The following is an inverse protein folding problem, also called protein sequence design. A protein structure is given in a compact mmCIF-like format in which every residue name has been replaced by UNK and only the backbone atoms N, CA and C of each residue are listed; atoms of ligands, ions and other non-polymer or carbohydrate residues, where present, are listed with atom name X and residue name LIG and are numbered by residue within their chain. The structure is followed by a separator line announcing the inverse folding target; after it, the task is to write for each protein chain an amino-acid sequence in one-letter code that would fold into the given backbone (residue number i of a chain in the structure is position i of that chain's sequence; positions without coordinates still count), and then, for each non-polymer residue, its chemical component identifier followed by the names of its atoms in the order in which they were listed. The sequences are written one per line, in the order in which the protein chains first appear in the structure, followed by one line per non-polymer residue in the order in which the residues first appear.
data_IF_260075978770
#
_entry.id   IF_260075978770
#
_cell.length_a   1.000
_cell.length_b   1.000
_cell.length_c   1.000
_cell.angle_alpha   90.00
_cell.angle_beta   90.00
_cell.angle_gamma   90.00
#
_symmetry.space_group_name_H-M   'P 1'
#
loop_
_entity.id
_entity.type
_entity.pdbx_description
1 polymer ?
#
# COMPACT_ATOMS: atom_id res chain seq x y z
N UNK A 1 -10.60 4.12 25.60
CA UNK A 1 -9.61 4.60 24.67
C UNK A 1 -9.89 5.50 23.78
N UNK A 2 -10.64 6.10 22.75
CA UNK A 2 -10.79 7.37 22.12
C UNK A 2 -10.64 8.56 23.21
N UNK A 3 -11.80 8.54 24.32
CA UNK A 3 -11.24 8.83 25.26
C UNK A 3 -10.06 9.58 26.24
N UNK A 4 -10.17 8.00 26.19
CA UNK A 4 -8.64 8.38 27.07
C UNK A 4 -7.32 8.57 26.48
N UNK A 5 -7.00 8.02 25.35
CA UNK A 5 -6.06 8.67 24.18
C UNK A 5 -6.24 9.79 23.37
N UNK A 6 -7.11 10.81 23.13
CA UNK A 6 -8.03 11.92 22.89
C UNK A 6 -7.68 11.45 21.43
N UNK A 7 -8.11 10.47 20.84
CA UNK A 7 -8.24 9.96 19.14
C UNK A 7 -9.10 10.40 18.93
N UNK A 8 -9.12 11.15 17.32
CA UNK A 8 -10.45 11.15 16.35
C UNK A 8 -10.84 9.64 15.87
N UNK A 9 -11.71 9.61 15.17
CA UNK A 9 -12.15 8.65 14.89
C UNK A 9 -13.63 8.41 13.77
N UNK A 10 -13.81 7.52 13.07
CA UNK A 10 -14.48 7.96 11.88
C UNK A 10 -15.89 7.20 12.13
N UNK A 11 -17.18 7.59 11.64
CA UNK A 11 -18.50 7.20 11.90
C UNK A 11 -18.61 7.24 10.91
N UNK A 12 -19.26 6.04 10.19
CA UNK A 12 -19.34 5.20 8.97
C UNK A 12 -20.95 4.60 9.11
N UNK A 13 -21.72 4.42 10.11
CA UNK A 13 -22.43 3.42 10.19
C UNK A 13 -23.42 3.92 11.05
N UNK A 14 -24.79 3.93 11.15
CA UNK A 14 -25.88 4.21 12.08
C UNK A 14 -25.87 3.34 13.43
N UNK A 15 -25.15 2.45 13.86
CA UNK A 15 -25.00 1.87 14.48
C UNK A 15 -23.82 2.56 15.77
N UNK A 16 -22.99 2.86 15.14
CA UNK A 16 -22.22 4.29 15.85
C UNK A 16 -22.67 5.59 16.01
N UNK A 17 -23.31 5.69 15.55
CA UNK A 17 -24.50 7.11 16.17
C UNK A 17 -24.83 6.64 17.08
N UNK A 18 -25.53 5.58 17.08
CA UNK A 18 -26.52 5.38 18.54
C UNK A 18 -26.14 5.20 19.84
N UNK A 19 -24.35 4.75 19.41
CA UNK A 19 -23.21 4.56 20.24
C UNK A 19 -22.94 6.10 21.04
N UNK A 20 -22.62 6.74 20.08
CA UNK A 20 -22.47 8.10 20.42
C UNK A 20 -23.65 9.05 21.05
N UNK A 21 -24.88 8.35 20.44
CA UNK A 21 -26.11 9.32 21.10
C UNK A 21 -26.08 9.00 22.77
N UNK A 22 -25.77 7.39 23.06
CA UNK A 22 -25.89 7.13 24.41
C UNK A 22 -24.51 7.24 24.94
N UNK A 23 -23.35 7.44 24.68
CA UNK A 23 -22.29 8.08 25.30
C UNK A 23 -22.41 9.31 26.04
N UNK A 24 -23.09 10.72 25.32
CA UNK A 24 -23.10 11.97 25.22
C UNK A 24 -24.28 11.88 26.09
N UNK A 25 -25.34 10.76 26.55
CA UNK A 25 -26.63 10.96 27.60
C UNK A 25 -25.77 10.74 28.89
N UNK A 26 -24.70 10.04 29.14
CA UNK A 26 -23.77 9.72 30.06
C UNK A 26 -22.59 10.02 30.23
N UNK A 27 -22.37 11.28 29.79
CA UNK A 27 -20.71 12.03 30.03
C UNK A 27 -20.88 13.57 29.24
N UNK A 28 -22.52 14.11 29.43
CA UNK A 28 -22.65 15.05 28.45
C UNK A 28 -21.46 16.30 28.70
N UNK A 29 -20.83 16.28 29.66
CA UNK A 29 -19.60 17.45 29.82
C UNK A 29 -18.52 17.37 30.22
N UNK A 30 -17.96 16.10 29.86
CA UNK A 30 -16.50 16.26 29.96
C UNK A 30 -15.32 15.44 29.16
N UNK A 31 -16.09 15.06 28.02
CA UNK A 31 -15.25 14.77 26.61
C UNK A 31 -15.91 14.85 25.33
N UNK A 32 -14.78 15.38 24.85
CA UNK A 32 -15.26 15.55 23.53
C UNK A 32 -14.71 14.76 22.68
N UNK A 33 -14.66 15.01 21.06
CA UNK A 33 -14.66 14.13 20.04
C UNK A 33 -14.70 14.89 18.70
N UNK A 34 -13.17 14.65 18.13
CA UNK A 34 -13.53 14.96 17.01
C UNK A 34 -13.81 13.44 15.89
N UNK A 35 -14.66 14.29 15.04
CA UNK A 35 -15.01 12.81 14.45
C UNK A 35 -14.82 13.43 12.78
N UNK A 36 -14.40 11.83 12.08
CA UNK A 36 -14.60 11.98 10.51
C UNK A 36 -16.28 11.65 9.79
N UNK A 37 -17.04 12.22 9.46
CA UNK A 37 -17.90 11.65 9.06
C UNK A 37 -18.00 10.91 7.99
N UNK A 38 -17.85 9.88 7.50
CA UNK A 38 -17.97 9.47 6.37
C UNK A 38 -19.23 9.08 5.34
N UNK A 39 -18.83 9.37 3.69
CA UNK A 39 -19.41 9.53 3.47
C UNK A 39 -19.22 8.59 2.12
N UNK A 40 -20.22 7.08 1.79
CA UNK A 40 -19.92 6.66 0.50
C UNK A 40 -20.69 7.14 -0.78
N UNK A 41 -19.47 7.85 -1.40
CA UNK A 41 -19.42 9.11 -2.81
C UNK A 41 -18.94 7.87 -4.23
N UNK A 42 -19.26 6.74 -3.42
CA UNK A 42 -19.32 5.31 -4.68
C UNK A 42 -18.42 4.12 -4.85
N UNK A 43 -17.38 4.14 -3.73
CA UNK A 43 -16.61 3.15 -3.38
C UNK A 43 -17.04 1.74 -2.83
N UNK A 44 -18.63 2.24 -2.26
CA UNK A 44 -19.53 1.14 -1.99
C UNK A 44 -18.71 0.21 -0.70
N UNK A 45 -17.57 0.73 0.10
CA UNK A 45 -17.39 -0.81 1.07
C UNK A 45 -17.91 -0.02 2.28
N UNK A 46 -17.85 1.53 2.71
CA UNK A 46 -18.12 2.05 4.16
C UNK A 46 -18.95 3.46 4.01
N UNK A 47 -19.44 3.54 4.33
CA UNK A 47 -20.20 5.33 4.92
C UNK A 47 -21.91 5.48 4.58
N UNK A 48 -21.96 7.03 5.11
CA UNK A 48 -23.41 6.88 5.10
C UNK A 48 -23.64 7.25 3.68
N UNK A 49 -24.73 6.97 2.96
CA UNK A 49 -25.16 7.35 1.10
C UNK A 49 -25.67 9.09 1.34
N UNK A 50 -25.32 9.99 0.16
CA UNK A 50 -25.98 10.94 0.12
C UNK A 50 -27.15 11.45 0.76
N UNK A 51 -28.20 11.04 0.29
CA UNK A 51 -29.41 10.96 0.61
C UNK A 51 -29.67 11.09 2.00
N UNK A 52 -28.89 10.44 3.01
CA UNK A 52 -29.28 10.19 4.35
C UNK A 52 -28.38 11.07 5.48
N UNK A 53 -26.98 11.61 4.22
CA UNK A 53 -25.85 12.24 5.51
C UNK A 53 -26.00 13.53 5.65
N UNK A 54 -26.80 14.15 5.20
CA UNK A 54 -27.33 15.53 6.49
C UNK A 54 -27.93 15.33 7.89
N UNK A 55 -28.69 14.35 7.48
CA UNK A 55 -29.53 13.84 8.49
C UNK A 55 -28.51 13.09 9.55
N UNK A 56 -27.73 12.50 9.31
CA UNK A 56 -26.57 12.10 10.07
C UNK A 56 -25.83 12.94 10.48
N UNK A 57 -25.16 14.10 10.02
CA UNK A 57 -24.22 15.16 10.27
C UNK A 57 -24.83 16.03 11.46
N UNK A 58 -26.72 16.38 11.25
CA UNK A 58 -27.23 16.96 12.08
C UNK A 58 -27.10 16.39 13.13
N UNK A 59 -27.74 15.01 13.33
CA UNK A 59 -27.79 14.32 14.87
C UNK A 59 -26.18 14.60 15.25
N UNK A 60 -24.97 14.16 14.77
CA UNK A 60 -23.91 14.14 15.54
C UNK A 60 -23.15 15.87 15.79
N UNK A 61 -23.99 16.45 15.46
CA UNK A 61 -24.00 17.92 15.56
C UNK A 61 -24.47 18.33 16.65
N UNK A 62 -26.05 17.44 17.15
CA UNK A 62 -26.40 17.81 17.90
C UNK A 62 -25.53 17.36 19.54
N UNK A 63 -24.70 16.55 19.18
CA UNK A 63 -24.21 15.61 20.39
C UNK A 63 -23.54 16.43 21.12
N UNK A 64 -23.57 16.71 22.58
CA UNK A 64 -22.45 17.62 23.29
C UNK A 64 -20.81 16.81 23.13
N UNK A 65 -21.34 15.82 23.26
CA UNK A 65 -19.83 14.69 22.98
C UNK A 65 -18.97 15.13 21.93
N UNK A 66 -19.40 15.79 20.94
CA UNK A 66 -18.99 16.49 19.19
C UNK A 66 -18.24 17.61 19.80
N UNK A 67 -16.90 17.76 19.41
CA UNK A 67 -16.44 18.97 18.87
C UNK A 67 -16.43 19.48 17.25
N UNK A 68 -15.88 18.35 16.80
CA UNK A 68 -15.43 18.65 15.51
C UNK A 68 -16.18 17.73 14.41
N UNK A 69 -16.67 18.17 13.55
CA UNK A 69 -16.82 16.90 12.42
C UNK A 69 -16.21 17.47 10.94
N UNK A 70 -15.43 16.10 10.87
CA UNK A 70 -14.75 16.42 9.54
C UNK A 70 -15.14 15.47 8.18
N UNK A 71 -15.99 16.05 7.28
CA UNK A 71 -16.13 15.13 6.09
C UNK A 71 -15.09 14.30 5.29
N UNK A 72 -15.42 13.30 4.94
CA UNK A 72 -14.75 12.51 4.44
C UNK A 72 -15.53 11.57 3.58
N UNK A 73 -14.53 11.29 2.63
CA UNK A 73 -14.78 10.23 1.62
C UNK A 73 -13.86 9.62 1.33
N UNK A 74 -13.51 8.54 0.63
CA UNK A 74 -12.34 7.59 -0.49
C UNK A 74 -12.88 7.20 -1.49
N UNK A 75 -12.14 7.53 -2.23
CA UNK A 75 -12.20 7.40 -4.05
C UNK A 75 -11.34 6.00 -4.25
N UNK A 76 -12.20 5.03 -4.68
CA UNK A 76 -11.98 4.18 -5.68
C UNK A 76 -11.19 4.20 -6.66
N UNK A 77 -10.71 5.15 -7.63
CA UNK A 77 -10.07 5.06 -8.82
C UNK A 77 -9.56 6.54 -8.77
N UNK A 78 -8.65 6.93 -8.14
CA UNK A 78 -7.83 8.24 -7.71
C UNK A 78 -6.85 8.30 -8.45
N UNK A 79 -6.73 6.67 -8.87
CA UNK A 79 -5.47 6.11 -9.67
C UNK A 79 -5.52 6.16 -11.00
N UNK A 80 -6.92 5.78 -11.35
CA UNK A 80 -6.92 5.66 -12.81
C UNK A 80 -8.47 6.80 -13.44
N UNK A 81 -8.99 5.85 -14.09
CA UNK A 81 -10.22 6.61 -14.74
C UNK A 81 -11.60 5.33 -14.61
N UNK A 82 -12.36 6.32 -14.54
CA UNK A 82 -14.10 5.94 -14.09
C UNK A 82 -14.76 5.84 -15.09
N UNK A 83 -15.23 4.89 -15.86
CA UNK A 83 -16.12 4.98 -16.94
C UNK A 83 -15.95 6.13 -18.07
N UNK A 84 -14.79 6.24 -18.66
CA UNK A 84 -14.23 7.26 -19.32
C UNK A 84 -13.88 8.80 -19.11
N UNK A 85 -13.99 8.86 -17.58
CA UNK A 85 -13.80 10.08 -16.73
C UNK A 85 -12.25 9.85 -16.03
N UNK A 86 -12.51 10.68 -15.21
CA UNK A 86 -11.15 10.99 -14.36
C UNK A 86 -11.84 10.00 -12.89
N UNK A 87 -10.98 9.63 -12.49
CA UNK A 87 -11.81 8.82 -11.34
C UNK A 87 -12.12 9.71 -10.30
N UNK A 88 -12.11 10.47 -9.85
CA UNK A 88 -12.72 11.41 -9.23
C UNK A 88 -14.22 12.17 -8.92
N UNK A 89 -13.96 12.43 -10.80
CA UNK A 89 -14.50 14.01 -10.79
C UNK A 89 -16.33 13.26 -10.17
N UNK A 90 -16.83 12.18 -10.39
CA UNK A 90 -18.04 11.61 -10.12
C UNK A 90 -18.38 11.44 -8.41
N UNK A 91 -17.24 11.13 -8.20
CA UNK A 91 -17.22 11.03 -6.26
C UNK A 91 -17.12 12.63 -5.75
N UNK A 92 -16.29 13.71 -6.35
CA UNK A 92 -15.78 14.71 -5.81
C UNK A 92 -17.35 15.58 -5.40
N UNK A 93 -18.19 15.27 -6.86
CA UNK A 93 -19.06 16.11 -7.45
C UNK A 93 -20.28 15.61 -6.79
N UNK A 94 -20.67 14.48 -6.20
CA UNK A 94 -21.39 14.18 -5.55
C UNK A 94 -21.13 14.36 -4.10
N UNK A 95 -19.74 14.38 -3.67
CA UNK A 95 -19.59 15.07 -2.34
C UNK A 95 -19.74 16.29 -2.09
N UNK A 96 -19.14 17.14 -2.85
CA UNK A 96 -19.06 18.27 -3.02
C UNK A 96 -20.78 19.16 -3.01
N UNK A 97 -21.54 18.12 -3.70
CA UNK A 97 -23.28 18.61 -3.51
C UNK A 97 -23.64 18.09 -2.25
N UNK A 98 -23.43 17.46 -2.06
CA UNK A 98 -24.09 16.92 -0.28
C UNK A 98 -23.66 17.82 0.94
N UNK A 99 -22.07 17.85 0.74
CA UNK A 99 -22.03 18.79 1.95
C UNK A 99 -22.14 20.40 2.12
N UNK A 100 -22.56 20.96 0.47
CA UNK A 100 -21.89 22.57 0.50
C UNK A 100 -22.59 23.55 1.21
N UNK A 101 -23.77 23.10 2.08
CA UNK A 101 -24.55 24.07 2.90
C UNK A 101 -24.07 23.22 4.61
N UNK A 102 -23.17 22.53 4.54
CA UNK A 102 -22.93 21.89 6.34
C UNK A 102 -21.02 22.20 6.50
N UNK A 103 -21.36 22.61 7.49
CA UNK A 103 -19.85 23.41 8.52
C UNK A 103 -18.92 22.16 8.73
N UNK A 104 -17.50 22.00 8.47
CA UNK A 104 -16.97 21.34 8.85
C UNK A 104 -15.70 21.40 7.59
N UNK A 105 -14.26 20.11 8.08
CA UNK A 105 -13.04 20.39 7.40
C UNK A 105 -13.46 19.36 6.60
N UNK A 106 -12.45 18.93 5.44
CA UNK A 106 -12.46 18.08 4.31
C UNK A 106 -11.53 17.15 4.46
N UNK A 107 -11.53 16.03 4.21
CA UNK A 107 -11.10 15.04 4.41
C UNK A 107 -11.33 13.61 3.01
N UNK A 108 -10.60 14.18 1.74
CA UNK A 108 -10.63 13.14 0.78
C UNK A 108 -9.79 12.33 -0.15
N UNK A 109 -8.48 12.90 0.10
CA UNK A 109 -7.24 12.84 -1.02
C UNK A 109 -6.63 11.67 -0.01
N UNK A 110 -6.55 10.34 -1.20
CA UNK A 110 -5.52 9.38 -0.61
C UNK A 110 -4.36 9.97 -1.46
N UNK A 111 -3.52 8.87 -1.39
CA UNK A 111 -2.14 9.22 -1.98
C UNK A 111 -2.59 9.35 -3.09
N UNK A 112 -2.76 8.39 -4.02
CA UNK A 112 -3.32 8.97 -5.70
C UNK A 112 -3.63 10.57 -5.66
N UNK A 113 -4.79 10.32 -5.00
CA UNK A 113 -5.45 11.64 -4.80
C UNK A 113 -3.95 12.70 -4.51
N UNK A 114 -3.38 12.93 -3.90
CA UNK A 114 -2.79 13.75 -3.56
C UNK A 114 -1.61 14.01 -4.51
N UNK A 115 -0.93 12.73 -5.12
CA UNK A 115 -0.40 12.51 -6.29
C UNK A 115 -0.69 13.74 -7.45
N UNK A 116 -1.74 12.85 -7.93
CA UNK A 116 -2.30 13.29 -9.11
C UNK A 116 -3.49 14.29 -9.48
N UNK A 117 -4.28 14.84 -8.17
CA UNK A 117 -5.53 15.54 -8.03
C UNK A 117 -4.92 16.88 -7.23
N UNK A 118 -3.94 16.96 -6.28
CA UNK A 118 -3.69 18.44 -5.54
C UNK A 118 -4.46 19.41 -6.03
N UNK A 119 -4.47 19.64 -7.45
CA UNK A 119 -4.29 20.94 -8.01
C UNK A 119 -6.17 20.93 -7.51
N UNK A 120 -6.88 20.34 -8.03
CA UNK A 120 -8.53 20.12 -8.23
C UNK A 120 -8.91 20.02 -7.20
N UNK A 121 -8.79 18.98 -6.07
CA UNK A 121 -9.22 18.69 -4.25
C UNK A 121 -8.85 19.40 -3.54
N UNK A 122 -9.74 20.02 -2.96
CA UNK A 122 -9.67 20.65 -1.57
C UNK A 122 -9.72 19.61 -0.38
N UNK A 123 -9.04 19.72 0.77
CA UNK A 123 -9.03 18.37 1.55
C UNK A 123 -7.90 19.04 2.56
N UNK A 124 -8.81 19.28 3.40
CA UNK A 124 -7.96 20.09 4.84
C UNK A 124 -7.13 18.93 5.56
N UNK A 125 -7.59 17.92 5.30
CA UNK A 125 -6.98 16.57 6.33
C UNK A 125 -6.73 15.58 4.93
N UNK A 126 -5.50 14.96 4.83
CA UNK A 126 -4.64 14.40 3.25
C UNK A 126 -4.91 12.74 4.27
N UNK A 127 -4.71 12.17 4.06
CA UNK A 127 -4.74 10.78 4.18
C UNK A 127 -3.58 9.92 3.52
N UNK A 128 -2.52 10.50 3.25
CA UNK A 128 -0.90 9.79 2.88
C UNK A 128 -1.05 8.12 3.35
N UNK A 129 -1.11 7.36 2.40
CA UNK A 129 -0.81 5.87 3.11
C UNK A 129 0.49 5.64 2.50
N UNK A 130 0.50 4.51 0.98
CA UNK A 130 1.95 3.51 0.27
C UNK A 130 3.13 4.87 -0.17
N UNK A 131 2.49 6.37 -0.42
CA UNK A 131 3.36 7.23 -0.75
C UNK A 131 4.02 7.97 0.26
N UNK A 132 3.69 7.35 1.19
CA UNK A 132 4.95 7.62 2.65
C UNK A 132 6.45 6.56 2.99
N UNK A 133 5.43 5.43 1.92
CA UNK A 133 6.74 3.83 1.96
C UNK A 133 7.55 4.42 0.57
N UNK A 134 7.22 4.48 -0.19
CA UNK A 134 7.91 4.72 -1.59
C UNK A 134 7.50 4.33 -2.53
N UNK A 135 6.60 3.65 -2.52
CA UNK A 135 5.65 3.12 -3.83
C UNK A 135 4.77 4.27 -4.26
N UNK A 136 4.41 3.76 -6.46
CA UNK A 136 3.69 4.66 -6.52
C UNK A 136 2.50 4.31 -6.24
N UNK A 137 1.18 4.67 -6.12
CA UNK A 137 -0.32 4.57 -6.05
C UNK A 137 -0.66 4.26 -7.62
N UNK A 138 0.07 4.71 -8.71
CA UNK A 138 -0.92 4.41 -9.40
C UNK A 138 0.47 3.65 -10.86
N UNK A 139 0.87 2.74 -10.05
CA UNK A 139 1.78 2.08 -11.30
C UNK A 139 0.77 1.15 -11.74
N UNK A 140 1.29 1.10 -13.22
CA UNK A 140 2.39 1.56 -13.99
C UNK A 140 2.92 2.89 -14.72
N UNK A 141 1.54 3.16 -14.74
CA UNK A 141 1.29 4.87 -15.08
C UNK A 141 2.46 5.82 -15.04
N UNK A 142 2.82 5.66 -13.50
CA UNK A 142 3.87 6.59 -13.18
C UNK A 142 5.02 5.41 -12.12
N UNK A 143 5.91 6.09 -11.91
CA UNK A 143 6.69 4.96 -11.19
C UNK A 143 7.36 5.98 -10.03
N UNK A 144 7.72 5.53 -9.09
CA UNK A 144 8.14 6.19 -7.40
C UNK A 144 9.47 7.52 -8.45
N UNK A 145 10.10 7.08 -9.46
CA UNK A 145 10.89 8.31 -9.98
C UNK A 145 9.94 9.22 -10.39
N UNK A 146 8.92 9.39 -11.20
CA UNK A 146 7.85 10.46 -11.72
C UNK A 146 7.19 10.87 -10.70
N UNK A 147 7.18 10.57 -9.40
CA UNK A 147 6.88 10.77 -7.86
C UNK A 147 7.72 11.40 -7.17
N UNK A 148 9.10 11.29 -7.50
CA UNK A 148 10.14 11.73 -6.73
C UNK A 148 9.86 10.72 -5.42
N UNK A 149 8.80 9.88 -5.30
CA UNK A 149 9.23 8.96 -3.89
C UNK A 149 10.31 8.35 -3.60
N UNK A 150 10.85 7.87 -2.48
CA UNK A 150 12.06 6.63 -2.09
C UNK A 150 11.40 5.73 -0.81
N UNK A 151 11.88 4.77 -1.70
CA UNK A 151 12.02 3.64 -0.34
C UNK A 151 12.00 3.88 0.85
N UNK A 152 10.95 3.48 1.69
CA UNK A 152 11.50 3.69 3.07
C UNK A 152 11.79 2.38 4.07
N UNK A 153 11.34 1.39 3.55
CA UNK A 153 11.33 -0.16 3.39
C UNK A 153 12.03 -0.81 2.52
N UNK A 154 13.32 -1.56 2.90
CA UNK A 154 13.88 -2.98 1.98
C UNK A 154 13.95 -4.09 2.50
N UNK A 155 13.48 -4.87 1.51
CA UNK A 155 13.93 -6.87 2.43
C UNK A 155 15.15 -6.97 1.25
N UNK A 156 16.06 -7.24 2.25
CA UNK A 156 16.90 -7.52 1.71
C UNK A 156 17.40 -9.29 2.43
N UNK A 157 17.94 -10.13 1.42
CA UNK A 157 18.83 -11.76 2.06
C UNK A 157 19.98 -11.71 1.94
N UNK A 158 20.78 -12.73 1.62
CA UNK A 158 21.83 -13.16 0.92
C UNK A 158 21.88 -14.56 0.03
N UNK A 159 23.23 -14.80 -0.54
CA UNK A 159 23.13 -15.66 -1.71
C UNK A 159 23.64 -17.13 -0.53
N UNK A 160 23.02 -17.84 -0.58
CA UNK A 160 23.45 -19.02 0.50
C UNK A 160 23.91 -20.24 -0.36
N UNK A 161 23.89 -20.39 -1.95
CA UNK A 161 24.30 -21.61 -2.71
C UNK A 161 24.13 -20.74 -3.91
N UNK A 162 25.47 -21.70 -4.57
CA UNK A 162 25.55 -21.22 -6.39
C UNK A 162 26.15 -22.12 -7.25
N UNK A 163 24.71 -22.62 -8.19
CA UNK A 163 24.92 -23.82 -9.60
C UNK A 163 24.87 -23.49 -10.31
N UNK A 164 25.65 -24.01 -11.14
CA UNK A 164 25.98 -23.96 -12.45
C UNK A 164 24.86 -25.09 -13.25
N UNK A 165 23.85 -24.58 -13.96
CA UNK A 165 22.67 -25.11 -14.75
C UNK A 165 23.42 -25.72 -15.96
N UNK A 166 23.14 -26.75 -16.59
CA UNK A 166 23.46 -27.24 -18.05
C UNK A 166 21.90 -26.44 -19.10
N UNK A 167 22.16 -26.43 -20.58
CA UNK A 167 21.26 -26.22 -21.13
C UNK A 167 19.81 -27.23 -20.77
N UNK A 168 18.33 -26.94 -21.21
CA UNK A 168 17.54 -27.72 -20.86
C UNK A 168 17.41 -28.49 -19.20
N UNK A 169 18.11 -28.22 -18.51
CA UNK A 169 17.83 -28.29 -16.94
C UNK A 169 16.52 -27.59 -16.44
N UNK A 170 15.65 -27.59 -15.06
CA UNK A 170 14.79 -27.25 -14.76
C UNK A 170 15.50 -26.76 -13.49
N UNK A 171 14.42 -25.59 -13.13
CA UNK A 171 14.72 -24.82 -11.74
C UNK A 171 13.38 -24.68 -10.74
N UNK A 172 13.42 -25.32 -9.61
CA UNK A 172 12.51 -25.21 -8.72
C UNK A 172 11.78 -26.47 -8.87
N UNK A 173 10.17 -26.54 -7.68
CA UNK A 173 9.16 -27.41 -7.45
C UNK A 173 8.42 -26.64 -9.38
N UNK A 174 8.08 -28.23 -10.14
CA UNK A 174 7.25 -28.46 -11.07
C UNK A 174 7.92 -27.74 -12.20
N UNK A 175 8.90 -27.86 -12.27
CA UNK A 175 10.02 -27.40 -13.15
C UNK A 175 9.49 -26.27 -14.32
N UNK A 176 9.18 -25.26 -13.23
CA UNK A 176 8.79 -24.09 -14.18
C UNK A 176 9.47 -23.26 -14.98
N UNK A 177 10.56 -23.42 -15.11
CA UNK A 177 11.51 -22.92 -15.56
C UNK A 177 12.80 -23.57 -15.88
N UNK A 178 12.77 -23.87 -17.34
CA UNK A 178 13.98 -24.25 -18.13
C UNK A 178 15.25 -23.48 -18.62
N UNK A 179 16.39 -24.29 -18.71
CA UNK A 179 17.21 -23.27 -18.48
C UNK A 179 17.89 -22.98 -20.35
N UNK A 180 17.27 -22.00 -21.06
CA UNK A 180 17.63 -21.89 -22.81
C UNK A 180 18.86 -22.33 -23.27
N UNK A 181 19.80 -22.00 -22.04
CA UNK A 181 21.58 -22.17 -22.12
C UNK A 181 22.23 -22.27 -20.85
N UNK A 182 23.02 -22.35 -21.09
CA UNK A 182 24.27 -22.90 -19.77
C UNK A 182 23.99 -21.87 -18.78
N UNK A 183 23.85 -21.96 -17.45
CA UNK A 183 23.52 -20.83 -16.26
C UNK A 183 24.19 -21.08 -15.01
N UNK A 184 24.29 -19.64 -14.61
CA UNK A 184 24.85 -19.98 -13.26
C UNK A 184 23.25 -19.15 -12.34
N UNK A 185 22.89 -19.76 -11.17
CA UNK A 185 21.87 -19.21 -10.65
C UNK A 185 22.51 -19.16 -8.86
N UNK A 186 21.48 -18.36 -8.47
CA UNK A 186 22.09 -17.97 -6.59
C UNK A 186 20.66 -18.77 -6.22
N UNK A 187 21.12 -19.48 -5.07
CA UNK A 187 20.17 -19.73 -4.44
C UNK A 187 19.95 -18.46 -2.94
N UNK A 188 18.64 -17.65 -2.94
CA UNK A 188 18.87 -17.05 -1.80
C UNK A 188 18.32 -17.57 -0.71
N UNK A 189 18.48 -16.97 0.92
CA UNK A 189 17.74 -17.22 1.58
C UNK A 189 16.56 -16.58 2.27
N UNK A 190 15.68 -16.51 1.53
CA UNK A 190 13.79 -15.99 1.52
C UNK A 190 13.11 -16.68 0.33
N UNK A 191 11.71 -17.01 1.23
CA UNK A 191 10.89 -17.72 0.71
C UNK A 191 9.44 -17.24 1.03
N UNK A 192 8.46 -17.87 0.89
CA UNK A 192 7.15 -17.35 0.99
C UNK A 192 6.89 -17.81 2.58
N UNK A 193 7.72 -18.37 3.40
CA UNK A 193 7.35 -18.19 4.69
C UNK A 193 8.01 -16.58 5.70
N UNK A 194 9.11 -16.08 4.92
CA UNK A 194 9.07 -14.63 4.90
C UNK A 194 8.35 -13.78 4.80
N UNK A 195 7.33 -14.05 4.09
CA UNK A 195 6.49 -13.19 3.35
C UNK A 195 6.34 -12.78 1.53
N UNK A 196 7.79 -13.52 1.11
CA UNK A 196 7.47 -12.91 -0.47
C UNK A 196 6.89 -13.92 -1.21
N UNK A 197 6.03 -13.26 -1.90
CA UNK A 197 5.03 -14.27 -2.75
C UNK A 197 5.28 -15.63 -3.17
N UNK A 198 4.53 -16.36 -3.14
CA UNK A 198 4.93 -17.65 -4.03
C UNK A 198 4.32 -17.86 -5.18
N UNK A 199 3.82 -16.34 -5.57
CA UNK A 199 2.80 -16.71 -6.85
C UNK A 199 4.26 -15.83 -7.87
N UNK A 200 4.81 -15.17 -7.34
CA UNK A 200 5.66 -14.59 -8.36
C UNK A 200 6.13 -14.98 -9.13
N UNK A 201 6.13 -14.50 -10.54
CA UNK A 201 6.53 -15.04 -12.02
C UNK A 201 8.52 -15.00 -11.80
N UNK A 202 8.28 -16.05 -12.87
CA UNK A 202 9.78 -15.89 -13.54
C UNK A 202 9.86 -14.45 -14.24
N UNK A 203 11.31 -14.17 -14.39
CA UNK A 203 11.53 -12.76 -14.63
C UNK A 203 11.23 -11.42 -13.75
N UNK A 204 10.32 -11.63 -12.37
CA UNK A 204 10.42 -10.49 -11.54
C UNK A 204 12.05 -10.13 -11.29
N UNK A 205 11.92 -8.52 -11.28
CA UNK A 205 13.11 -7.98 -10.80
C UNK A 205 14.13 -8.34 -9.63
N UNK A 206 14.96 -8.82 -9.43
CA UNK A 206 15.97 -8.89 -8.07
C UNK A 206 17.22 -8.19 -7.96
N UNK A 207 17.80 -7.19 -7.53
CA UNK A 207 19.30 -6.61 -7.29
C UNK A 207 19.94 -7.98 -6.73
N UNK A 208 21.33 -7.91 -7.12
CA UNK A 208 22.04 -8.89 -6.16
C UNK A 208 23.42 -8.17 -6.23
N UNK A 209 24.14 -7.79 -5.65
CA UNK A 209 25.61 -6.27 -5.34
C UNK A 209 25.03 -5.65 -6.58
N UNK A 210 23.81 -4.77 -5.76
CA UNK A 210 23.21 -3.72 -6.53
C UNK A 210 23.18 -3.69 -8.06
N UNK A 211 23.18 -5.25 -8.93
CA UNK A 211 23.11 -5.63 -10.03
C UNK A 211 21.77 -6.20 -10.20
N UNK A 212 20.77 -5.16 -11.36
CA UNK A 212 19.66 -6.12 -11.74
C UNK A 212 19.80 -7.57 -11.93
N UNK A 213 19.20 -8.15 -11.54
CA UNK A 213 18.90 -9.97 -12.32
C UNK A 213 17.22 -9.87 -12.03
N UNK A 214 16.96 -11.18 -12.10
CA UNK A 214 15.73 -12.25 -12.28
C UNK A 214 15.68 -13.21 -11.54
N UNK A 215 14.50 -13.40 -11.10
CA UNK A 215 14.16 -14.87 -10.42
C UNK A 215 13.98 -15.62 -11.31
N UNK A 216 13.94 -16.58 -10.97
CA UNK A 216 13.67 -18.09 -11.47
C UNK A 216 12.96 -19.09 -10.87
N UNK A 217 11.78 -19.61 -11.47
CA UNK A 217 11.00 -20.68 -11.36
C UNK A 217 10.38 -20.11 -10.44
N UNK A 218 9.54 -21.42 -9.17
CA UNK A 218 9.15 -21.40 -8.20
C UNK A 218 9.22 -21.14 -7.08
N UNK A 219 8.69 -20.07 -5.96
CA UNK A 219 9.42 -19.64 -4.25
C UNK A 219 8.91 -20.86 -4.05
N UNK A 220 10.11 -21.02 -3.36
CA UNK A 220 9.97 -22.38 -2.16
C UNK A 220 9.65 -21.51 -0.93
N UNK A 221 9.13 -22.52 -0.02
CA UNK A 221 9.11 -21.89 1.74
C UNK A 221 10.02 -20.66 2.14
N UNK A 222 11.44 -21.28 1.83
CA UNK A 222 12.25 -20.68 2.43
C UNK A 222 13.54 -20.18 1.77
N UNK A 223 13.56 -20.25 0.69
CA UNK A 223 14.70 -20.04 -0.88
C UNK A 223 13.52 -19.79 -2.00
N UNK A 224 14.39 -19.22 -2.89
CA UNK A 224 13.84 -19.03 -3.96
C UNK A 224 15.39 -18.68 -4.95
N UNK A 225 15.41 -18.73 -6.40
CA UNK A 225 16.36 -18.67 -7.08
C UNK A 225 16.16 -17.73 -7.90
N UNK A 226 17.70 -17.08 -8.07
CA UNK A 226 17.67 -15.69 -8.81
C UNK A 226 19.26 -16.17 -10.12
N UNK A 227 18.92 -15.39 -11.37
CA UNK A 227 20.07 -15.71 -12.42
C UNK A 227 20.93 -14.95 -12.07
N UNK A 228 22.15 -15.48 -12.52
CA UNK A 228 23.31 -14.82 -12.00
C UNK A 228 24.44 -15.08 -13.18
N UNK A 229 23.89 -15.25 -14.13
CA UNK A 229 24.68 -15.43 -15.65
C UNK A 229 25.66 -14.14 -15.88
N UNK A 230 24.68 -13.44 -15.84
CA UNK A 230 25.49 -12.24 -16.49
C UNK A 230 25.79 -11.02 -15.02
N UNK A 231 25.25 -11.60 -13.70
CA UNK A 231 26.08 -10.81 -12.77
C UNK A 231 27.18 -11.03 -12.27
N UNK A 232 28.06 -10.59 -12.28
CA UNK A 232 29.97 -10.09 -12.22
C UNK A 232 30.07 -10.55 -10.53
N UNK A 233 30.99 -11.06 -10.43
CA UNK A 233 32.05 -10.62 -8.57
C UNK A 233 30.74 -11.67 -7.95
N UNK A 234 29.76 -11.95 -8.39
CA UNK A 234 29.08 -12.93 -7.24
C UNK A 234 29.27 -13.95 -6.10
N UNK A 235 29.51 -14.40 -5.22
CA UNK A 235 29.57 -15.08 -3.91
C UNK A 235 28.55 -15.40 -3.21
N UNK A 236 29.16 -16.45 -1.97
CA UNK A 236 28.33 -16.90 -1.16
C UNK A 236 28.32 -15.34 0.07
N UNK A 237 26.89 -14.76 0.26
CA UNK A 237 26.99 -13.98 1.36
C UNK A 237 26.91 -12.90 0.69
N UNK A 238 26.44 -12.77 -1.06
CA UNK A 238 26.20 -11.49 -1.72
C UNK A 238 24.94 -11.16 -1.16
N UNK A 239 24.90 -9.99 -1.14
CA UNK A 239 23.48 -9.32 -0.86
C UNK A 239 22.41 -9.12 -2.37
N UNK A 240 21.40 -9.29 -1.67
CA UNK A 240 20.02 -9.56 -2.49
C UNK A 240 18.94 -8.64 -1.81
N UNK A 241 18.69 -7.76 -2.69
CA UNK A 241 17.31 -7.08 -2.65
C UNK A 241 16.35 -7.45 -3.23
N UNK A 242 15.44 -7.63 -2.73
CA UNK A 242 13.86 -8.18 -3.11
C UNK A 242 13.12 -7.45 -3.41
N UNK A 243 13.09 -6.02 -2.68
CA UNK A 243 12.43 -4.99 -3.04
C UNK A 243 13.36 -3.65 -1.88
N UNK A 244 12.88 -2.44 -2.64
CA UNK A 244 13.62 -1.43 -1.48
C UNK A 244 14.98 -0.64 -2.21
N UNK A 245 15.80 -0.33 -1.54
CA UNK A 245 17.69 -0.17 -1.71
C UNK A 245 18.61 -0.42 -0.96
N UNK A 246 19.52 -0.87 -2.10
CA UNK A 246 20.48 -1.90 -1.58
C UNK A 246 21.48 -0.96 -0.35
N UNK A 247 22.61 -1.77 0.04
CA UNK A 247 23.38 -0.53 0.76
C UNK A 247 24.04 0.05 -0.10
N UNK A 248 24.15 -0.36 -1.49
CA UNK A 248 25.18 0.75 -2.17
C UNK A 248 24.19 2.28 -2.77
N UNK A 249 23.08 2.02 -2.63
CA UNK A 249 22.16 3.04 -2.97
C UNK A 249 21.26 2.74 -4.34
N UNK A 250 21.55 1.44 -4.77
CA UNK A 250 20.42 1.18 -5.70
C UNK A 250 18.99 1.15 -5.35
N UNK A 251 18.16 0.96 -5.98
CA UNK A 251 17.24 1.21 -5.74
C UNK A 251 16.10 0.09 -6.99
N UNK A 252 15.25 -1.24 -5.92
CA UNK A 252 14.35 -1.41 -6.90
C UNK A 252 13.00 -1.26 -6.31
N UNK A 253 11.92 -0.40 -7.22
CA UNK A 253 10.70 -0.45 -6.63
C UNK A 253 9.61 -1.54 -6.47
N UNK A 254 9.62 -1.45 -5.10
CA UNK A 254 7.98 -2.39 -4.60
C UNK A 254 7.20 -2.92 -5.86
N UNK A 255 6.86 -1.66 -6.43
CA UNK A 255 6.27 -1.87 -7.46
C UNK A 255 5.99 -2.85 -8.49
N UNK A 256 7.51 -3.06 -9.29
CA UNK A 256 7.84 -3.78 -10.48
C UNK A 256 7.81 -5.37 -9.77
N UNK A 257 8.38 -5.52 -8.16
CA UNK A 257 8.23 -7.02 -7.76
C UNK A 257 6.43 -7.17 -7.30
N UNK A 258 5.29 -5.89 -7.08
CA UNK A 258 4.55 -6.40 -7.12
C UNK A 258 3.80 -7.03 -8.00
N UNK A 259 3.73 -6.26 -9.09
CA UNK A 259 3.52 -6.34 -10.80
C UNK A 259 3.81 -7.69 -10.87
N UNK A 260 5.27 -8.08 -10.42
CA UNK A 260 5.34 -9.69 -11.05
C UNK A 260 4.86 -10.63 -10.04
N UNK A 261 4.41 -9.70 -9.29
CA UNK A 261 3.43 -11.08 -8.26
C UNK A 261 1.90 -11.05 -8.33
N UNK A 262 1.98 -10.12 -9.23
CA UNK A 262 -0.23 -10.04 -9.64
C UNK A 262 -0.86 -9.32 -8.44
N UNK A 263 0.12 -8.61 -7.59
CA UNK A 263 -0.64 -7.74 -6.54
C UNK A 263 -0.09 -6.15 -6.54
N UNK A 264 0.05 -5.43 -5.44
CA UNK A 264 0.37 -3.77 -5.36
C UNK A 264 1.43 -4.10 -3.93
N UNK A 265 2.34 -3.15 -3.91
CA UNK A 265 3.03 -2.76 -3.09
C UNK A 265 2.95 -2.89 -1.41
N UNK A 266 1.44 -2.59 -1.33
CA UNK A 266 0.73 -2.66 0.28
C UNK A 266 1.21 -3.87 0.66
N UNK A 267 0.16 -4.97 -0.17
CA UNK A 267 0.48 -6.40 0.34
C UNK A 267 1.66 -7.02 0.16
N UNK A 268 2.93 -6.39 -0.59
CA UNK A 268 3.97 -7.27 -0.19
C UNK A 268 4.54 -6.63 0.94
N UNK A 269 4.48 -5.21 1.37
CA UNK A 269 5.06 -4.59 2.56
C UNK A 269 4.23 -5.76 3.93
N UNK A 270 2.70 -5.80 3.64
CA UNK A 270 2.39 -6.23 4.87
C UNK A 270 2.34 -7.95 4.95
N UNK A 271 2.79 -8.24 3.75
CA UNK A 271 2.83 -9.77 4.33
C UNK A 271 4.16 -10.21 4.58
N UNK A 272 5.05 -9.24 5.20
CA UNK A 272 6.42 -9.84 5.84
C UNK A 272 6.14 -10.08 6.99
N UNK A 273 6.89 -11.09 6.97
CA UNK A 273 6.37 -12.02 8.43
C UNK A 273 7.20 -11.61 9.69
N UNK A 274 7.14 -12.33 11.03
CA UNK A 274 7.47 -12.20 11.98
C UNK A 274 9.33 -12.75 12.23
N UNK A 275 9.04 -13.74 11.00
CA UNK A 275 10.86 -14.42 11.08
C UNK A 275 11.82 -13.03 10.61
N UNK A 276 11.15 -12.43 9.87
CA UNK A 276 12.41 -11.33 9.31
C UNK A 276 12.36 -9.95 10.27
N UNK A 277 13.77 -10.40 10.17
CA UNK A 277 14.26 -9.14 11.02
C UNK A 277 14.00 -7.82 10.68
N UNK A 278 13.48 -6.88 11.77
CA UNK A 278 13.49 -5.09 11.74
C UNK A 278 14.79 -4.75 11.72
N UNK A 279 15.57 -3.70 10.99
CA UNK A 279 16.11 -3.20 11.53
C UNK A 279 15.64 -1.46 10.91
N UNK A 280 16.30 -0.80 12.06
CA UNK A 280 15.95 0.80 11.59
C UNK A 280 17.63 1.01 11.22
N UNK A 281 17.66 1.50 9.94
CA UNK A 281 18.57 2.64 9.98
C UNK A 281 18.44 3.99 9.92
N UNK A 282 19.45 4.51 10.40
CA UNK A 282 19.39 6.44 10.60
C UNK A 282 20.41 7.01 9.21
#
# INVERSE_FOLDING_TARGET
DCAEFNLSFTVHSAYQVAWLEQFSKLHADSIKFDVFLKMNSGMNRLGFQANEYQDVWQKLKALECIESITHMTHFSDADGERLGQSGVEYQIALFNTTIQDLEGACSVSNSAAILRHSKQLHSDVVRSGIMLYGSSPDYPTHSIHDWNLKPTMSLRSEIIAIQHIKTQQTVGYGSRFTASKDMVIGIVACGYADGYQRLTETGTPVLVDSQRTQILGRISMDMLAVDLTDVTQTQIGSEVVLWGMSSQGAILPIDEVAAGSGTVGYELMCAVTARVQFEIEN
#
